data_IF_777017976877
#
_entry.id   IF_777017976877
#
_cell.length_a   1.000
_cell.length_b   1.000
_cell.length_c   1.000
_cell.angle_alpha   90.00
_cell.angle_beta   90.00
_cell.angle_gamma   90.00
#
_symmetry.space_group_name_H-M   'P 1'
#
loop_
_entity.id
_entity.type
_entity.pdbx_description
1 polymer ?
#
# COMPACT_ATOMS: atom_id res chain seq x y z
N UNK A 1 27.83 -2.96 11.59
CA UNK A 1 26.88 -3.03 12.45
C UNK A 1 26.67 -4.93 12.82
N UNK A 2 26.43 -5.50 13.50
CA UNK A 2 26.52 -7.33 13.52
C UNK A 2 25.15 -7.15 12.89
N UNK A 3 24.74 -8.62 12.53
CA UNK A 3 23.40 -9.29 11.80
C UNK A 3 22.22 -9.44 13.04
N UNK A 4 22.84 -9.26 14.02
CA UNK A 4 21.68 -9.62 15.05
C UNK A 4 21.01 -8.37 15.52
N UNK A 5 22.06 -7.19 14.91
CA UNK A 5 21.09 -5.45 15.34
C UNK A 5 19.92 -5.36 14.20
N UNK A 6 20.20 -5.99 13.30
CA UNK A 6 19.49 -5.41 11.80
C UNK A 6 18.17 -6.02 11.94
N UNK A 7 18.39 -7.87 12.25
CA UNK A 7 17.36 -8.39 12.67
C UNK A 7 16.36 -7.88 13.81
N UNK A 8 17.67 -7.02 14.87
CA UNK A 8 16.33 -6.65 15.78
C UNK A 8 15.69 -5.36 15.26
N UNK A 9 16.36 -4.40 14.43
CA UNK A 9 15.62 -3.76 13.76
C UNK A 9 14.32 -3.72 12.83
N UNK A 10 14.42 -4.92 12.24
CA UNK A 10 13.63 -5.41 11.57
C UNK A 10 12.55 -5.93 12.30
N UNK A 11 12.88 -6.68 13.03
CA UNK A 11 11.59 -7.30 14.68
C UNK A 11 10.77 -5.67 15.03
N UNK A 12 11.54 -5.06 15.74
CA UNK A 12 11.20 -3.49 16.38
C UNK A 12 10.10 -2.85 15.26
N UNK A 13 10.38 -3.02 14.16
CA UNK A 13 9.84 -2.52 13.04
C UNK A 13 8.44 -3.17 12.97
N UNK A 14 8.72 -3.65 12.88
CA UNK A 14 7.47 -4.87 12.65
C UNK A 14 6.35 -4.73 13.75
N UNK A 15 6.64 -4.82 14.74
CA UNK A 15 5.74 -5.66 15.92
C UNK A 15 5.29 -3.98 16.25
N UNK A 16 5.61 -2.49 15.71
CA UNK A 16 5.63 -1.14 16.09
C UNK A 16 4.50 -0.86 15.10
N UNK A 17 5.11 -1.36 13.57
CA UNK A 17 3.90 -1.19 13.02
C UNK A 17 2.50 -2.14 12.69
N UNK A 18 2.91 -3.14 13.63
CA UNK A 18 1.53 -3.92 13.91
C UNK A 18 0.88 -3.72 15.27
N UNK A 19 1.29 -3.19 15.57
CA UNK A 19 0.61 -2.27 16.76
C UNK A 19 -0.32 -1.58 16.53
N UNK A 20 -0.06 -0.25 15.01
CA UNK A 20 -0.74 0.29 14.27
C UNK A 20 -2.15 -0.69 13.65
N UNK A 21 -1.08 -1.26 13.39
CA UNK A 21 -2.47 -2.31 12.40
C UNK A 21 -3.87 -3.02 13.64
N UNK A 22 -3.30 -2.80 14.75
CA UNK A 22 -4.61 -3.61 15.87
C UNK A 22 -4.82 -2.03 16.46
N UNK A 23 -4.33 -1.14 16.44
CA UNK A 23 -5.33 0.00 17.32
C UNK A 23 -5.76 0.67 16.28
N UNK A 24 -6.14 0.88 14.93
CA UNK A 24 -7.15 1.31 13.91
C UNK A 24 -8.15 0.14 13.26
N UNK A 25 -9.53 0.44 13.35
CA UNK A 25 -10.69 -0.63 13.21
C UNK A 25 -10.60 -0.87 11.99
N UNK A 26 -11.43 -1.90 11.43
CA UNK A 26 -10.93 -2.24 9.91
C UNK A 26 -12.04 -1.16 9.41
N UNK A 27 -11.70 -1.21 7.89
CA UNK A 27 -12.41 0.27 7.03
C UNK A 27 -11.46 1.45 7.68
N UNK A 28 -11.03 1.85 8.92
CA UNK A 28 -10.54 3.20 9.12
C UNK A 28 -10.05 4.12 8.00
N UNK A 29 -9.26 3.22 7.24
CA UNK A 29 -8.55 4.25 5.76
C UNK A 29 -9.21 4.65 5.21
N UNK A 30 -9.30 6.54 4.67
CA UNK A 30 -10.19 6.73 3.28
C UNK A 30 -10.89 5.73 2.52
N UNK A 31 -11.97 5.82 2.10
CA UNK A 31 -12.48 5.15 1.35
C UNK A 31 -12.29 3.67 1.74
N UNK A 32 -12.22 3.52 2.87
CA UNK A 32 -11.77 1.64 3.26
C UNK A 32 -13.02 0.31 2.72
N UNK A 33 -14.20 1.10 2.22
CA UNK A 33 -15.48 0.50 2.06
C UNK A 33 -15.19 0.36 0.68
N UNK A 34 -14.03 1.15 -0.01
CA UNK A 34 -13.75 0.73 -1.73
C UNK A 34 -12.66 -0.41 -1.51
N UNK A 35 -11.84 -0.26 -0.94
CA UNK A 35 -10.39 -0.89 -0.77
C UNK A 35 -11.05 -2.19 -0.46
N UNK A 36 -12.05 -2.65 0.91
CA UNK A 36 -12.19 -3.79 1.22
C UNK A 36 -12.80 -4.27 -0.32
N UNK A 37 -13.98 -3.73 -0.41
CA UNK A 37 -14.50 -4.42 -1.67
C UNK A 37 -13.58 -4.83 -3.10
N UNK A 38 -13.43 -3.73 -3.56
CA UNK A 38 -12.06 -4.31 -4.57
C UNK A 38 -11.19 -5.10 -4.15
N UNK A 39 -10.47 -5.33 -2.86
CA UNK A 39 -9.63 -6.50 -2.54
C UNK A 39 -10.66 -7.35 -2.62
N UNK A 40 -11.83 -7.89 -2.40
CA UNK A 40 -12.84 -9.29 -1.85
C UNK A 40 -13.04 -9.63 -3.47
N UNK A 41 -13.48 -8.63 -4.23
CA UNK A 41 -13.94 -9.20 -5.28
C UNK A 41 -12.78 -8.75 -7.00
N UNK A 42 -11.02 -8.78 -6.19
CA UNK A 42 -10.06 -8.77 -7.50
C UNK A 42 -10.16 -9.97 -8.85
N UNK A 43 -10.15 -10.95 -7.84
CA UNK A 43 -10.13 -12.45 -8.82
C UNK A 43 -12.05 -13.08 -9.25
N UNK A 44 -12.83 -11.68 -9.32
CA UNK A 44 -13.89 -11.91 -9.31
C UNK A 44 -15.19 -13.27 -8.71
N UNK A 45 -15.97 -13.38 -9.55
CA UNK A 45 -16.86 -14.39 -8.54
C UNK A 45 -16.56 -15.42 -7.70
N UNK A 46 -16.84 -15.37 -6.33
CA UNK A 46 -16.44 -15.76 -5.28
C UNK A 46 -17.37 -16.04 -4.07
N UNK A 47 -17.59 -17.58 -4.27
CA UNK A 47 -18.89 -18.44 -3.57
C UNK A 47 -18.80 -17.70 -1.86
N UNK A 48 -19.85 -16.89 -1.58
CA UNK A 48 -19.48 -16.24 -0.49
C UNK A 48 -18.72 -15.31 0.15
N UNK A 49 -18.24 -14.69 -0.82
CA UNK A 49 -17.34 -13.23 -0.82
C UNK A 49 -17.31 -12.14 -2.13
N UNK A 50 -17.89 -12.67 -2.83
CA UNK A 50 -18.35 -11.74 -3.62
C UNK A 50 -19.13 -12.48 -5.05
N UNK A 51 -19.92 -11.11 -5.30
CA UNK A 51 -20.36 -11.74 -6.67
C UNK A 51 -20.39 -10.28 -7.53
N UNK A 52 -20.06 -10.31 -9.05
CA UNK A 52 -19.97 -9.51 -9.57
C UNK A 52 -21.28 -9.19 -10.52
N UNK A 53 -22.31 -8.23 -10.16
CA UNK A 53 -23.59 -7.89 -10.94
C UNK A 53 -23.75 -7.00 -12.04
N UNK A 54 -23.61 -7.93 -12.96
CA UNK A 54 -24.33 -6.77 -14.46
C UNK A 54 -25.30 -5.43 -14.31
N UNK A 55 -24.68 -4.34 -14.54
CA UNK A 55 -25.31 -3.61 -14.39
C UNK A 55 -26.26 -3.83 -15.73
N UNK A 56 -27.74 -3.31 -16.08
CA UNK A 56 -28.48 -3.58 -16.77
C UNK A 56 -28.15 -2.17 -17.66
N UNK A 57 -27.91 -2.64 -19.26
CA UNK A 57 -27.31 -1.94 -20.55
C UNK A 57 -26.07 -1.07 -20.60
N UNK A 58 -25.21 -1.90 -19.23
CA UNK A 58 -23.84 -1.15 -19.54
C UNK A 58 -22.72 -2.15 -19.71
N UNK A 59 -21.98 -1.80 -19.75
CA UNK A 59 -20.64 -2.72 -19.59
C UNK A 59 -20.13 -3.08 -18.48
N UNK A 60 -20.62 -2.48 -17.25
CA UNK A 60 -20.36 -2.48 -15.86
C UNK A 60 -20.63 -3.22 -14.83
N UNK A 61 -19.82 -3.74 -14.00
CA UNK A 61 -20.69 -4.28 -12.71
C UNK A 61 -20.57 -3.68 -11.84
N UNK A 62 -21.76 -3.89 -10.86
CA UNK A 62 -21.57 -3.74 -9.46
C UNK A 62 -21.07 -4.66 -8.21
N UNK A 63 -20.05 -4.42 -7.70
CA UNK A 63 -19.52 -5.43 -6.88
C UNK A 63 -20.59 -5.65 -5.66
N UNK A 64 -21.33 -6.97 -4.76
CA UNK A 64 -21.86 -7.76 -4.05
C UNK A 64 -20.65 -8.16 -2.97
N UNK A 65 -20.80 -7.43 -1.92
CA UNK A 65 -19.30 -8.10 -0.85
C UNK A 65 -20.48 -8.21 0.64
N UNK A 66 -19.87 -8.92 1.45
CA UNK A 66 -19.98 -8.78 3.00
C UNK A 66 -20.30 -7.44 3.32
N UNK A 67 -21.86 -7.62 3.91
CA UNK A 67 -22.68 -6.32 4.37
C UNK A 67 -21.49 -5.30 5.71
N UNK A 68 -20.47 -6.44 6.12
CA UNK A 68 -19.72 -5.75 6.82
C UNK A 68 -18.90 -4.95 6.33
N UNK A 69 -18.58 -4.77 4.70
CA UNK A 69 -18.01 -3.14 4.33
C UNK A 69 -18.61 -2.17 3.66
N UNK A 70 -19.91 -2.83 3.69
CA UNK A 70 -20.90 -1.56 2.96
C UNK A 70 -20.96 -0.37 3.98
N UNK A 71 -20.72 0.82 3.95
CA UNK A 71 -20.92 1.50 4.51
C UNK A 71 -23.08 1.99 4.60
N UNK A 72 -22.91 1.65 3.92
CA UNK A 72 -24.84 1.86 3.97
C UNK A 72 -25.27 1.24 4.98
N UNK A 73 -24.83 0.14 5.61
CA UNK A 73 -25.62 -1.39 6.52
C UNK A 73 -25.47 -1.32 7.53
N UNK A 74 -25.08 0.01 8.66
CA UNK A 74 -25.11 0.52 9.80
C UNK A 74 -26.28 -0.11 10.93
N UNK A 75 -26.16 -0.58 11.83
CA UNK A 75 -24.64 -0.40 12.56
C UNK A 75 -24.03 -1.94 12.15
N UNK A 76 -24.68 -2.48 11.39
CA UNK A 76 -23.72 -4.26 10.99
C UNK A 76 -22.51 -3.40 10.16
N UNK A 77 -22.17 -2.50 10.03
CA UNK A 77 -20.76 -2.11 8.70
C UNK A 77 -19.57 -1.97 9.81
N UNK A 78 -18.52 -2.58 9.15
CA UNK A 78 -17.36 -1.68 9.77
C UNK A 78 -17.07 -0.22 9.77
N UNK A 79 -18.31 0.63 9.24
CA UNK A 79 -18.22 1.66 8.80
C UNK A 79 -19.03 3.04 9.94
N UNK A 80 -19.76 2.39 10.55
CA UNK A 80 -20.78 2.68 11.93
C UNK A 80 -20.10 4.19 12.48
N UNK A 81 -19.26 4.34 12.38
CA UNK A 81 -18.62 5.56 12.75
C UNK A 81 -18.48 6.72 11.73
N UNK A 82 -18.56 6.43 10.45
CA UNK A 82 -18.39 7.20 9.21
C UNK A 82 -19.73 8.39 9.42
N UNK A 83 -19.00 9.48 9.56
CA UNK A 83 -20.15 10.94 9.85
C UNK A 83 -20.64 10.91 10.82
N UNK A 84 -20.18 10.12 11.89
CA UNK A 84 -20.81 10.82 13.17
C UNK A 84 -19.37 10.76 14.17
N UNK A 85 -19.09 12.16 14.18
CA UNK A 85 -17.43 12.28 15.07
C UNK A 85 -17.65 12.16 16.82
N UNK A 86 -18.92 11.94 17.04
CA UNK A 86 -19.49 11.75 18.38
C UNK A 86 -19.36 10.07 18.30
N UNK A 87 -19.35 9.31 17.38
CA UNK A 87 -19.42 7.79 17.45
C UNK A 87 -18.03 6.72 17.71
N UNK A 88 -17.56 6.42 19.05
CA UNK A 88 -16.26 5.53 18.43
C UNK A 88 -16.79 4.43 17.64
N UNK A 89 -15.20 3.53 16.74
CA UNK A 89 -15.14 2.29 16.76
C UNK A 89 -15.88 1.18 17.44
N UNK A 90 -16.16 1.66 18.32
CA UNK A 90 -17.02 0.14 19.48
C UNK A 90 -17.87 -0.31 18.51
N UNK A 91 -18.72 0.70 17.81
CA UNK A 91 -19.82 0.18 17.07
C UNK A 91 -20.25 -1.36 16.23
N UNK A 92 -18.30 -1.33 15.88
CA UNK A 92 -17.50 -2.55 14.93
C UNK A 92 -18.12 -3.83 15.74
N UNK A 93 -18.21 -3.92 16.93
CA UNK A 93 -18.61 -5.21 17.98
C UNK A 93 -19.83 -5.85 17.20
N UNK A 94 -20.81 -5.01 16.70
CA UNK A 94 -22.50 -5.46 16.86
C UNK A 94 -22.15 -6.24 15.12
N UNK A 95 -21.55 -7.48 14.87
CA UNK A 95 -21.47 -7.82 13.72
C UNK A 95 -22.36 -9.66 13.76
N UNK A 96 -23.11 -9.57 13.17
CA UNK A 96 -23.80 -11.45 13.37
C UNK A 96 -23.31 -11.93 12.12
N UNK A 97 -24.02 -13.13 12.17
CA UNK A 97 -24.01 -13.73 11.71
C UNK A 97 -23.94 -13.68 9.97
N UNK A 98 -24.77 -13.26 9.71
CA UNK A 98 -25.56 -12.33 8.36
C UNK A 98 -24.88 -11.30 8.27
N UNK A 99 -24.03 -10.47 8.54
CA UNK A 99 -23.34 -9.29 8.02
C UNK A 99 -21.79 -10.13 7.62
N UNK A 100 -21.43 -11.40 7.76
CA UNK A 100 -20.47 -11.75 7.01
C UNK A 100 -20.65 -12.68 5.62
N UNK A 101 -21.93 -13.16 6.12
CA UNK A 101 -22.43 -14.14 4.51
C UNK A 101 -23.33 -13.73 3.49
N UNK A 102 -24.12 -12.40 4.08
CA UNK A 102 -24.97 -11.99 2.67
C UNK A 102 -24.38 -10.96 2.30
N UNK A 103 -24.29 -11.28 0.96
CA UNK A 103 -23.69 -10.38 -0.22
C UNK A 103 -24.39 -8.98 -0.61
N UNK A 104 -24.46 -8.08 -0.51
CA UNK A 104 -24.74 -7.11 -0.42
C UNK A 104 -24.33 -5.64 -1.75
N UNK A 105 -25.00 -4.90 -2.45
CA UNK A 105 -24.34 -3.92 -2.94
C UNK A 105 -23.30 -3.03 -2.38
N UNK A 106 -22.44 -3.46 -2.88
CA UNK A 106 -20.85 -2.20 -2.16
C UNK A 106 -20.93 -0.74 -2.61
N UNK A 107 -22.28 -0.33 -3.64
CA UNK A 107 -22.06 0.47 -4.37
C UNK A 107 -21.26 1.03 -5.37
N UNK A 108 -20.21 0.07 -5.60
CA UNK A 108 -18.94 0.32 -6.13
C UNK A 108 -19.08 -0.42 -7.51
N UNK A 109 -18.98 0.45 -8.70
CA UNK A 109 -19.50 -0.09 -9.96
C UNK A 109 -17.90 0.27 -10.70
N UNK A 110 -18.01 -0.95 -11.81
CA UNK A 110 -16.63 -0.67 -12.45
C UNK A 110 -16.91 -1.43 -13.79
N UNK A 111 -15.78 -0.59 -14.94
CA UNK A 111 -15.70 -1.25 -16.02
C UNK A 111 -15.32 -2.68 -16.07
N UNK A 112 -15.51 -4.23 -16.47
CA UNK A 112 -15.42 -5.02 -16.43
C UNK A 112 -13.99 -5.89 -16.47
N UNK A 113 -13.02 -4.69 -16.95
CA UNK A 113 -12.02 -5.24 -16.93
C UNK A 113 -10.75 -4.46 -16.40
N UNK A 114 -11.58 -3.69 -15.45
CA UNK A 114 -10.97 -2.53 -14.35
C UNK A 114 -11.51 -3.00 -13.02
N UNK A 115 -11.75 -3.73 -12.27
CA UNK A 115 -12.36 -4.73 -10.85
C UNK A 115 -11.20 -4.70 -10.56
N UNK A 116 -9.83 -4.68 -10.93
CA UNK A 116 -8.76 -5.32 -10.16
C UNK A 116 -7.51 -4.33 -10.74
N UNK A 117 -6.49 -4.04 -9.90
CA UNK A 117 -4.74 -3.82 -9.94
C UNK A 117 -4.17 -4.56 -9.22
N UNK A 118 -2.47 -5.00 -9.53
CA UNK A 118 -2.05 -5.55 -9.43
C UNK A 118 -2.09 -5.77 -7.38
N UNK A 119 -1.99 -4.54 -6.85
CA UNK A 119 -2.20 -4.48 -5.05
C UNK A 119 -3.50 -5.44 -4.74
N UNK A 120 -4.59 -4.99 -5.56
CA UNK A 120 -5.84 -5.71 -5.65
C UNK A 120 -6.20 -7.27 -5.34
N UNK A 121 -5.41 -7.47 -6.42
CA UNK A 121 -5.18 -8.91 -7.01
C UNK A 121 -4.26 -10.00 -5.85
N UNK A 122 -3.50 -9.44 -5.40
CA UNK A 122 -2.38 -10.05 -4.65
C UNK A 122 -2.69 -9.54 -3.57
N UNK A 123 -3.36 -9.03 -2.52
CA UNK A 123 -3.86 -8.77 -1.91
C UNK A 123 -5.37 -9.29 -1.26
N UNK A 124 -6.01 -9.62 -2.73
CA UNK A 124 -7.18 -10.95 -2.45
C UNK A 124 -6.66 -12.18 -2.57
N UNK A 125 -5.64 -12.43 -2.34
CA UNK A 125 -5.07 -14.14 -1.96
C UNK A 125 -5.37 -14.61 -0.59
N UNK A 126 -5.19 -13.07 0.06
CA UNK A 126 -4.96 -13.21 1.91
C UNK A 126 -6.47 -13.45 2.09
N UNK A 127 -7.68 -12.99 1.49
CA UNK A 127 -8.86 -12.68 1.48
C UNK A 127 -9.72 -14.08 1.61
N UNK A 128 -10.28 -14.41 2.81
CA UNK A 128 -11.03 -15.54 2.92
C UNK A 128 -12.90 -15.12 3.46
N UNK A 129 -13.73 -15.86 3.74
CA UNK A 129 -14.60 -15.28 4.40
C UNK A 129 -14.75 -15.31 5.76
N UNK A 130 -13.82 -15.09 6.68
CA UNK A 130 -13.29 -14.37 7.88
C UNK A 130 -12.88 -13.33 7.28
N UNK A 131 -13.51 -12.33 7.60
CA UNK A 131 -13.43 -10.66 7.38
C UNK A 131 -12.48 -10.28 7.90
N UNK A 132 -12.62 -10.55 9.02
CA UNK A 132 -11.67 -9.61 10.32
C UNK A 132 -10.25 -10.41 10.05
N UNK A 133 -10.05 -11.98 10.11
CA UNK A 133 -8.56 -12.37 9.97
C UNK A 133 -7.76 -12.12 8.75
N UNK A 134 -8.73 -12.35 7.64
CA UNK A 134 -8.09 -11.60 6.35
C UNK A 134 -7.78 -10.68 6.28
N UNK A 135 -8.29 -9.17 7.18
CA UNK A 135 -7.89 -7.61 7.20
C UNK A 135 -6.68 -7.71 7.64
N UNK A 136 -6.18 -8.64 8.91
CA UNK A 136 -5.48 -8.58 9.62
C UNK A 136 -4.20 -9.24 8.37
N UNK A 137 -4.60 -10.30 8.07
CA UNK A 137 -3.76 -11.07 7.20
C UNK A 137 -2.94 -9.86 6.37
N UNK A 138 -3.85 -9.04 5.66
CA UNK A 138 -3.12 -8.14 4.70
C UNK A 138 -2.74 -7.22 5.05
N UNK A 139 -3.36 -6.60 6.35
CA UNK A 139 -2.23 -5.40 7.18
C UNK A 139 -0.79 -5.95 7.84
N UNK A 140 -0.59 -7.05 7.85
CA UNK A 140 0.60 -7.46 8.51
C UNK A 140 1.35 -8.00 7.08
N UNK A 141 0.77 -8.48 6.35
CA UNK A 141 1.74 -8.21 4.16
C UNK A 141 2.23 -6.88 4.19
N UNK A 142 1.13 -6.20 4.35
CA UNK A 142 1.58 -4.69 4.09
C UNK A 142 3.09 -3.97 5.19
N UNK A 143 3.22 -4.52 6.29
CA UNK A 143 3.74 -4.20 7.23
C UNK A 143 5.39 -5.06 7.01
N UNK A 144 5.01 -6.30 6.46
CA UNK A 144 6.40 -6.75 5.65
C UNK A 144 6.85 -6.68 4.36
N UNK A 145 6.18 -6.27 4.08
CA UNK A 145 6.16 -5.54 2.32
C UNK A 145 7.26 -4.62 2.71
N UNK A 146 6.43 -2.93 3.40
CA UNK A 146 7.50 -2.30 3.99
C UNK A 146 8.71 -2.59 4.72
N UNK A 147 8.95 -3.63 5.64
CA UNK A 147 9.62 -3.69 6.69
C UNK A 147 11.03 -4.48 5.63
N UNK A 148 10.27 -5.43 4.61
CA UNK A 148 11.71 -6.17 4.05
C UNK A 148 12.17 -4.93 2.49
N UNK A 149 11.50 -4.12 2.13
CA UNK A 149 11.58 -3.22 1.28
C UNK A 149 12.80 -2.11 2.08
N UNK A 150 12.49 -1.62 2.64
CA UNK A 150 13.08 -0.62 3.90
C UNK A 150 14.34 -1.42 4.23
N UNK A 151 14.58 -2.18 4.58
CA UNK A 151 15.69 -3.12 5.17
C UNK A 151 16.65 -3.30 3.64
N UNK A 152 15.84 -3.97 2.89
CA UNK A 152 16.25 -3.46 1.26
C UNK A 152 17.13 -2.48 0.90
N UNK A 153 16.70 -1.13 1.23
CA UNK A 153 17.15 0.32 0.48
C UNK A 153 18.08 0.39 2.05
N UNK A 154 18.18 0.38 2.89
CA UNK A 154 19.40 0.60 4.07
C UNK A 154 20.14 -0.38 3.86
N UNK A 155 20.15 -1.85 3.73
CA UNK A 155 21.40 -2.72 3.35
C UNK A 155 22.23 -2.69 1.96
N UNK A 156 21.52 -2.07 1.36
CA UNK A 156 21.92 -2.23 -0.42
C UNK A 156 22.61 -0.64 -0.57
N UNK A 157 22.02 0.19 -0.41
CA UNK A 157 22.39 1.51 -0.98
C UNK A 157 23.19 2.38 0.30
N UNK A 158 24.48 1.26 1.06
CA UNK A 158 25.02 2.31 2.50
C UNK A 158 25.73 3.65 2.10
N UNK A 159 25.59 4.20 0.93
CA UNK A 159 26.03 5.31 0.93
C UNK A 159 24.69 6.67 1.78
N UNK A 160 23.39 6.00 1.16
CA UNK A 160 21.59 7.43 1.42
C UNK A 160 21.71 6.93 2.55
N UNK A 161 22.08 5.55 3.33
CA UNK A 161 21.23 5.15 4.23
C UNK A 161 21.06 5.66 5.31
N UNK A 162 21.80 6.71 6.26
CA UNK A 162 21.53 7.61 7.05
C UNK A 162 20.08 8.74 6.68
N UNK A 163 20.23 9.14 5.77
CA UNK A 163 19.48 10.33 4.54
C UNK A 163 18.38 9.46 4.44
N UNK A 164 18.29 8.17 4.22
CA UNK A 164 16.66 7.17 3.78
C UNK A 164 16.45 6.89 5.17
N UNK A 165 17.00 6.59 6.44
CA UNK A 165 16.36 6.12 7.86
C UNK A 165 15.96 7.49 8.01
N UNK A 166 16.29 8.91 7.91
CA UNK A 166 15.59 10.01 8.73
C UNK A 166 14.76 10.37 7.79
N UNK A 167 14.52 10.05 6.68
CA UNK A 167 13.53 10.39 5.67
C UNK A 167 11.84 9.11 5.87
N UNK A 168 12.41 8.00 6.24
CA UNK A 168 11.48 7.14 6.67
C UNK A 168 11.03 7.56 8.05
N UNK A 169 11.87 7.82 8.78
CA UNK A 169 11.32 7.84 10.48
C UNK A 169 10.70 9.25 10.13
N UNK A 170 10.56 10.52 9.57
CA UNK A 170 9.87 11.19 9.15
C UNK A 170 8.40 10.82 8.77
N UNK A 171 8.16 10.12 7.61
CA UNK A 171 7.68 9.78 6.92
C UNK A 171 7.04 8.82 7.67
N UNK A 172 7.13 7.96 8.97
CA UNK A 172 6.20 7.36 9.30
C UNK A 172 5.75 8.17 11.05
N UNK A 173 5.59 9.21 10.61
CA UNK A 173 4.75 9.83 11.51
C UNK A 173 3.48 9.15 11.44
N UNK A 174 2.33 9.59 12.31
CA UNK A 174 0.87 8.88 12.80
C UNK A 174 0.24 8.55 11.84
N UNK A 175 0.35 9.32 10.10
CA UNK A 175 -0.17 9.02 9.30
C UNK A 175 0.27 7.52 8.51
N UNK A 176 1.68 7.66 8.18
CA UNK A 176 2.68 7.23 7.10
C UNK A 176 2.57 5.46 7.97
N UNK A 177 2.29 5.52 9.17
CA UNK A 177 2.05 4.26 9.77
C UNK A 177 1.46 3.77 10.00
N UNK A 178 0.08 4.18 10.18
CA UNK A 178 -1.08 3.50 9.90
C UNK A 178 -1.74 3.47 8.70
N UNK A 179 -1.04 4.30 7.52
CA UNK A 179 -1.26 3.91 6.15
C UNK A 179 -0.82 2.65 5.27
N UNK A 180 0.50 2.39 5.93
CA UNK A 180 1.68 1.08 6.32
C UNK A 180 0.80 -0.11 6.62
N UNK A 181 0.42 -0.08 7.87
CA UNK A 181 -0.30 -0.64 8.42
C UNK A 181 -1.55 -0.97 7.64
N UNK A 182 -2.40 -0.63 7.02
CA UNK A 182 -3.57 -0.54 6.85
C UNK A 182 -3.77 -1.39 5.60
N UNK A 183 -5.40 -1.47 4.69
CA UNK A 183 -5.86 -2.18 3.78
C UNK A 183 -5.45 -1.64 2.45
N UNK A 184 -4.89 -0.04 2.61
CA UNK A 184 -4.87 0.97 1.89
C UNK A 184 -3.77 1.27 0.73
N UNK A 185 -4.21 1.16 -0.73
CA UNK A 185 -3.28 0.52 -1.85
C UNK A 185 -1.91 1.53 -1.79
N UNK A 186 -1.73 3.10 -0.63
CA UNK A 186 -0.78 3.87 -1.00
C UNK A 186 0.24 3.18 0.28
N UNK A 187 0.14 2.13 0.71
CA UNK A 187 1.21 1.00 1.56
C UNK A 187 1.79 0.80 0.68
N UNK A 188 1.48 0.53 -0.69
CA UNK A 188 2.91 0.44 -1.33
C UNK A 188 3.57 1.32 -2.24
N UNK A 189 2.82 2.45 -2.42
CA UNK A 189 2.96 3.64 -3.37
C UNK A 189 4.43 4.53 -1.91
N UNK A 190 3.61 4.48 -0.72
CA UNK A 190 4.92 5.28 0.64
C UNK A 190 5.93 3.93 0.40
N UNK A 191 6.03 2.74 0.25
CA UNK A 191 6.84 1.64 0.76
C UNK A 191 8.01 1.94 -0.50
N UNK A 192 7.75 2.17 -1.42
CA UNK A 192 7.96 1.78 -3.58
C UNK A 192 8.60 2.92 -3.62
N UNK A 193 8.57 4.38 -3.28
CA UNK A 193 8.48 5.83 -3.75
C UNK A 193 9.91 6.47 -3.39
N UNK A 194 10.51 5.88 -1.45
CA UNK A 194 11.45 6.22 -1.36
C UNK A 194 13.09 5.30 -1.99
N UNK A 195 12.37 3.90 -2.02
CA UNK A 195 13.24 3.01 -3.18
C UNK A 195 13.47 3.52 -4.21
N UNK A 196 12.33 3.95 -5.07
CA UNK A 196 12.50 4.33 -6.50
C UNK A 196 13.53 5.50 -6.77
N UNK A 197 13.40 6.62 -5.67
CA UNK A 197 14.11 7.80 -5.96
C UNK A 197 15.87 7.80 -5.61
N UNK A 198 15.92 6.89 -4.47
CA UNK A 198 17.11 6.56 -4.01
C UNK A 198 18.12 5.47 -5.30
N UNK A 199 17.32 4.38 -5.72
CA UNK A 199 17.65 3.51 -7.10
C UNK A 199 17.98 4.30 -8.45
N UNK A 200 17.26 5.91 -8.29
CA UNK A 200 17.65 6.67 -9.75
C UNK A 200 18.71 6.93 -9.66
N UNK A 201 19.37 7.69 -8.23
CA UNK A 201 19.96 8.51 -7.55
C UNK A 201 21.53 7.54 -7.69
N UNK A 202 21.63 6.67 -7.45
CA UNK A 202 22.37 5.53 -7.61
C UNK A 202 22.59 5.20 -8.99
N UNK A 203 21.75 4.85 -10.22
CA UNK A 203 21.51 4.89 -11.30
C UNK A 203 22.48 6.18 -12.15
N UNK A 204 22.28 6.78 -11.52
CA UNK A 204 23.16 8.27 -12.27
C UNK A 204 24.16 8.78 -11.92
N UNK A 205 24.82 7.98 -10.23
CA UNK A 205 26.03 8.93 -10.22
C UNK A 205 27.33 7.76 -9.75
N UNK A 206 26.73 6.31 -9.91
CA UNK A 206 27.78 5.35 -9.51
C UNK A 206 28.71 4.96 -10.97
N UNK A 207 29.71 5.22 -10.33
CA UNK A 207 31.02 4.68 -11.53
C UNK A 207 30.95 3.40 -11.85
N UNK A 208 30.95 2.37 -10.72
CA UNK A 208 30.36 1.13 -10.67
C UNK A 208 29.32 0.47 -11.66
N UNK A 209 29.89 -0.21 -12.95
CA UNK A 209 28.34 -0.90 -13.81
C UNK A 209 27.70 -1.22 -13.02
N UNK A 210 27.82 -2.65 -12.35
CA UNK A 210 27.22 -3.55 -11.69
C UNK A 210 26.07 -3.08 -10.96
N UNK A 211 26.09 -1.99 -9.61
CA UNK A 211 25.20 -1.25 -8.52
C UNK A 211 24.23 -0.38 -9.74
N UNK A 212 25.26 0.11 -10.41
CA UNK A 212 24.14 1.16 -11.41
C UNK A 212 23.37 0.75 -12.70
N UNK A 213 23.92 -0.57 -13.18
CA UNK A 213 22.77 -1.54 -13.93
C UNK A 213 21.63 -1.98 -12.98
N UNK A 214 22.14 -2.65 -12.10
CA UNK A 214 21.21 -2.89 -10.34
C UNK A 214 20.11 -2.24 -10.39
N UNK A 215 20.48 -1.00 -10.03
CA UNK A 215 19.83 0.27 -9.49
C UNK A 215 18.84 0.59 -10.25
N UNK A 216 19.47 0.67 -12.15
CA UNK A 216 18.35 1.36 -12.96
C UNK A 216 17.05 0.16 -13.38
N UNK A 217 17.57 -1.49 -13.12
CA UNK A 217 16.50 -2.10 -13.19
C UNK A 217 15.51 -2.54 -12.25
N UNK A 218 16.06 -2.02 -10.63
CA UNK A 218 14.67 -2.01 -9.31
C UNK A 218 14.20 -0.73 -9.63
N UNK A 219 14.86 0.73 -10.48
CA UNK A 219 14.20 1.50 -10.47
C UNK A 219 12.74 1.59 -11.69
N UNK A 220 13.33 0.37 -12.70
CA UNK A 220 12.25 0.30 -13.88
C UNK A 220 11.57 -0.56 -13.27
N UNK A 221 11.79 -1.76 -12.71
CA UNK A 221 10.84 -2.10 -12.05
C UNK A 221 9.57 -2.09 -11.30
N UNK A 222 10.23 -0.67 -10.02
CA UNK A 222 8.85 -0.16 -9.22
C UNK A 222 8.07 0.73 -9.98
N UNK A 223 8.75 1.10 -11.49
CA UNK A 223 8.21 2.03 -11.96
C UNK A 223 6.74 2.10 -12.78
N UNK A 224 6.79 0.11 -13.27
CA UNK A 224 5.52 -0.10 -13.90
C UNK A 224 5.02 -1.08 -12.46
N UNK A 225 5.43 -1.49 -11.26
CA UNK A 225 4.55 -1.91 -10.39
C UNK A 225 3.56 -0.77 -9.91
N UNK A 226 4.17 0.76 -9.56
CA UNK A 226 3.30 1.74 -8.94
C UNK A 226 2.79 2.18 -9.98
N UNK A 227 1.91 1.89 -11.35
CA UNK A 227 1.93 2.46 -12.11
C UNK A 227 0.29 2.56 -12.07
N UNK A 228 -0.52 1.33 -11.61
CA UNK A 228 -1.97 1.44 -11.74
C UNK A 228 -2.16 0.86 -9.63
N UNK A 229 -1.08 0.73 -8.98
CA UNK A 229 -1.50 0.91 -7.65
C UNK A 229 -2.49 1.68 -7.06
N UNK A 230 -2.45 3.28 -7.59
CA UNK A 230 -3.52 4.47 -7.21
C UNK A 230 -3.12 5.35 -8.40
N UNK A 231 -4.45 5.82 -8.70
CA UNK A 231 -3.88 6.57 -10.16
C UNK A 231 -3.24 7.90 -10.26
N UNK A 232 -2.76 8.75 -8.69
CA UNK A 232 -2.16 9.46 -8.62
C UNK A 232 -0.60 9.14 -8.27
N UNK A 233 -0.04 7.85 -8.29
CA UNK A 233 0.87 7.38 -7.80
C UNK A 233 1.87 7.84 -9.17
N UNK A 234 1.27 7.88 -10.15
CA UNK A 234 1.95 7.69 -11.23
C UNK A 234 2.66 9.75 -11.53
N UNK A 235 1.95 10.81 -11.18
CA UNK A 235 2.52 11.77 -10.61
C UNK A 235 4.00 12.10 -9.56
N UNK A 236 3.73 11.28 -8.04
CA UNK A 236 4.89 10.95 -7.32
C UNK A 236 5.95 10.38 -8.31
N UNK A 237 5.97 9.39 -9.10
CA UNK A 237 6.89 8.71 -9.68
C UNK A 237 7.87 10.00 -10.32
N UNK A 238 6.52 10.41 -11.12
CA UNK A 238 7.38 11.74 -12.14
C UNK A 238 8.37 12.44 -11.86
N UNK A 239 7.76 13.12 -10.32
CA UNK A 239 8.55 14.16 -9.53
C UNK A 239 9.28 13.85 -8.98
N UNK A 240 9.54 12.57 -8.63
CA UNK A 240 11.08 11.71 -8.06
C UNK A 240 11.84 11.44 -8.75
N UNK A 241 11.17 11.29 -10.53
CA UNK A 241 12.26 11.03 -11.36
C UNK A 241 12.93 12.28 -11.87
N UNK A 242 12.15 13.48 -11.75
CA UNK A 242 12.73 15.10 -12.38
C UNK A 242 13.34 15.59 -11.45
N UNK A 243 13.14 15.21 -9.66
CA UNK A 243 14.38 15.66 -9.03
C UNK A 243 15.53 14.76 -8.92
N UNK A 244 15.30 13.53 -8.87
CA UNK A 244 16.66 12.69 -9.49
C UNK A 244 17.39 13.47 -11.06
N UNK A 245 16.79 13.70 -11.62
CA UNK A 245 17.64 14.15 -13.44
C UNK A 245 17.85 15.71 -12.87
N UNK A 246 16.80 16.13 -12.36
CA UNK A 246 18.05 17.63 -11.46
C UNK A 246 19.02 17.52 -10.78
N UNK A 247 18.74 16.93 -9.58
CA UNK A 247 19.95 16.77 -8.83
C UNK A 247 21.44 15.99 -9.46
N UNK A 248 21.24 15.15 -10.70
CA UNK A 248 21.77 14.19 -11.46
C UNK A 248 22.54 15.22 -12.54
N UNK A 249 22.16 16.33 -13.30
CA UNK A 249 22.34 17.04 -13.86
C UNK A 249 23.59 18.19 -13.15
N UNK A 250 22.45 18.42 -12.08
CA UNK A 250 23.73 19.83 -11.24
C UNK A 250 25.31 19.46 -10.69
N UNK A 251 25.06 18.50 -10.26
CA UNK A 251 26.63 17.50 -10.05
C UNK A 251 27.29 17.32 -11.15
N UNK A 252 26.91 16.91 -12.55
CA UNK A 252 27.44 16.58 -13.83
C UNK A 252 28.44 18.61 -13.35
N UNK A 253 28.13 19.68 -13.82
CA UNK A 253 28.32 20.59 -13.98
C UNK A 253 29.31 20.80 -13.35
N UNK A 254 29.15 20.81 -11.67
CA UNK A 254 30.22 20.91 -10.27
C UNK A 254 31.84 20.18 -10.92
N UNK A 255 31.84 18.92 -11.02
CA UNK A 255 33.05 18.08 -11.82
C UNK A 255 33.44 18.92 -13.33
N UNK A 256 32.59 19.17 -14.02
CA UNK A 256 33.15 20.14 -15.37
C UNK A 256 33.95 21.29 -15.23
N UNK A 257 33.23 21.96 -13.93
CA UNK A 257 33.84 23.34 -13.50
C UNK A 257 35.15 23.39 -12.66
N UNK A 258 35.44 21.98 -11.91
CA UNK A 258 36.48 22.00 -10.97
C UNK A 258 37.42 20.91 -11.66
N UNK A 259 37.80 21.21 -12.85
CA UNK A 259 39.71 20.26 -13.29
C UNK A 259 40.16 20.30 -12.91
N UNK A 260 40.94 19.37 -11.59
CA UNK A 260 41.74 18.68 -10.87
C UNK A 260 43.04 19.33 -12.28
#
# INVERSE_FOLDING_TARGET
MSRFRWFLIGTLAFLSLSAWAFASPIGAPPDGDFHLASIWCAQGDRLGMCKLEKVKDSSQVELLTPRTFSRYQNPFGHFCYVGNSGASAGCTNVVDETSVTELVASGRVFPVNQISTLFYDLTSRLASRDTESSAFRIRFANVLFFVGVASLLLLVFKRFRIVSALALLVGLGPWGSFLISSIHPSSWTITLLPLFLVALMVAMKEKANTPRVFAALVALLIWFITQDIRNDSRYFLIIALVTAVAWGVNFRREIIVRPT
#
